data_IF_124182736545
#
_entry.id   IF_124182736545
#
_cell.length_a   1.000
_cell.length_b   1.000
_cell.length_c   1.000
_cell.angle_alpha   90.00
_cell.angle_beta   90.00
_cell.angle_gamma   90.00
#
_symmetry.space_group_name_H-M   'P 1'
#
loop_
_entity.id
_entity.type
_entity.pdbx_description
1 polymer ?
#
# COMPACT_ATOMS: atom_id res chain seq x y z
N UNK A 1 -37.40 55.42 47.78
CA UNK A 1 -37.58 53.66 47.77
C UNK A 1 -36.62 53.91 48.58
N UNK A 2 -35.79 53.00 49.48
CA UNK A 2 -34.84 52.20 50.23
C UNK A 2 -34.61 51.01 49.73
N UNK A 3 -33.24 50.65 49.91
CA UNK A 3 -32.81 49.60 50.46
C UNK A 3 -31.21 49.44 51.15
N UNK A 4 -31.24 50.14 52.04
CA UNK A 4 -29.21 50.47 52.81
C UNK A 4 -28.64 48.78 52.68
N UNK A 5 -27.12 48.89 51.98
CA UNK A 5 -26.08 48.14 52.77
C UNK A 5 -25.32 48.93 53.72
N UNK A 6 -25.04 48.50 54.67
CA UNK A 6 -24.38 49.50 55.41
C UNK A 6 -22.78 49.28 55.20
N UNK A 7 -22.27 50.50 55.15
CA UNK A 7 -20.64 50.74 55.16
C UNK A 7 -19.77 50.82 56.88
N UNK A 8 -19.61 49.06 57.05
CA UNK A 8 -18.77 49.42 58.08
C UNK A 8 -17.20 49.44 58.17
N UNK A 9 -16.69 50.40 58.27
CA UNK A 9 -15.41 50.71 58.15
C UNK A 9 -14.98 50.11 60.31
N UNK A 10 -14.26 48.90 59.90
CA UNK A 10 -13.47 48.50 60.95
C UNK A 10 -12.04 47.46 60.21
N UNK A 11 -10.94 47.84 60.38
CA UNK A 11 -9.94 46.84 60.39
C UNK A 11 -9.37 45.88 59.61
N UNK A 12 -8.66 46.51 58.29
CA UNK A 12 -7.51 45.88 57.95
C UNK A 12 -8.00 44.27 56.98
N UNK A 13 -7.48 44.62 55.44
CA UNK A 13 -7.47 43.40 54.66
C UNK A 13 -8.68 42.81 54.35
N UNK A 14 -8.78 43.26 52.84
CA UNK A 14 -9.88 43.26 51.61
C UNK A 14 -9.07 41.60 51.01
N UNK A 15 -9.33 40.65 51.62
CA UNK A 15 -8.94 39.72 50.94
C UNK A 15 -9.73 38.99 49.51
N UNK A 16 -9.11 39.85 48.46
CA UNK A 16 -9.38 39.79 46.94
C UNK A 16 -8.82 38.75 46.56
N UNK A 17 -9.57 37.05 46.71
CA UNK A 17 -8.90 36.06 46.35
C UNK A 17 -9.62 36.00 44.65
N UNK A 18 -9.24 36.25 43.71
CA UNK A 18 -9.75 36.22 42.16
C UNK A 18 -8.57 36.54 41.10
N UNK A 19 -7.36 37.13 41.14
CA UNK A 19 -6.33 37.18 39.87
C UNK A 19 -5.34 36.24 39.95
N UNK A 20 -5.16 35.10 40.52
CA UNK A 20 -4.04 34.02 40.42
C UNK A 20 -3.85 33.12 39.37
N UNK A 21 -5.55 33.30 38.19
CA UNK A 21 -5.50 31.84 37.81
C UNK A 21 -5.80 32.07 35.74
N UNK A 22 -5.48 33.18 35.52
CA UNK A 22 -5.54 33.76 34.63
C UNK A 22 -4.10 33.50 33.42
N UNK A 23 -3.40 34.33 33.86
CA UNK A 23 -1.62 34.21 33.83
C UNK A 23 -1.49 32.63 33.54
N UNK A 24 -1.42 31.62 34.61
CA UNK A 24 -1.13 30.06 34.60
C UNK A 24 -1.98 29.43 33.04
N UNK A 25 -2.73 29.92 32.78
CA UNK A 25 -3.71 29.17 31.28
C UNK A 25 -3.45 29.82 30.28
N UNK A 26 -3.11 31.19 30.12
CA UNK A 26 -2.00 31.69 28.84
C UNK A 26 -0.86 31.24 28.81
N UNK A 27 0.12 30.97 30.01
CA UNK A 27 1.62 30.47 29.62
C UNK A 27 1.48 29.16 28.84
N UNK A 28 0.29 28.34 29.87
CA UNK A 28 0.12 26.83 29.11
C UNK A 28 0.26 26.48 27.55
N UNK A 29 -1.31 27.74 26.98
CA UNK A 29 -1.56 27.74 25.85
C UNK A 29 -0.29 28.05 24.76
N UNK A 30 0.42 29.37 25.47
CA UNK A 30 1.36 29.48 24.79
C UNK A 30 2.59 28.43 24.40
N UNK A 31 2.57 27.95 25.68
CA UNK A 31 3.91 26.65 25.50
C UNK A 31 3.11 25.52 24.46
N UNK A 32 1.99 25.03 24.63
CA UNK A 32 1.52 24.13 23.61
C UNK A 32 1.36 24.88 22.33
N UNK A 33 1.30 25.68 22.26
CA UNK A 33 1.04 26.27 20.46
C UNK A 33 2.35 26.30 20.12
N UNK A 34 3.05 27.03 21.08
CA UNK A 34 4.90 26.89 20.80
C UNK A 34 5.71 25.77 20.31
N UNK A 35 4.95 24.83 21.24
CA UNK A 35 5.67 23.29 21.03
C UNK A 35 5.14 22.65 19.78
N UNK A 36 3.68 22.92 19.41
CA UNK A 36 3.03 22.62 18.66
C UNK A 36 3.68 23.18 16.72
N UNK A 37 3.83 24.40 17.05
CA UNK A 37 4.80 25.39 15.93
C UNK A 37 6.17 24.18 15.72
N UNK A 38 6.59 24.28 16.87
CA UNK A 38 8.16 24.01 16.77
C UNK A 38 8.00 22.45 16.26
N UNK A 39 6.95 21.15 16.34
CA UNK A 39 6.50 20.30 15.96
C UNK A 39 6.35 20.49 14.36
N UNK A 40 5.63 21.38 13.80
CA UNK A 40 5.26 21.76 12.54
C UNK A 40 6.72 22.12 12.09
N UNK A 41 7.38 23.17 12.46
CA UNK A 41 8.84 23.42 11.76
C UNK A 41 9.62 22.21 11.42
N UNK A 42 9.55 21.51 13.00
CA UNK A 42 10.38 20.01 12.41
C UNK A 42 10.59 19.09 11.83
N UNK A 43 8.82 19.26 11.37
CA UNK A 43 8.39 18.67 10.37
C UNK A 43 8.72 18.98 8.80
N UNK A 44 8.40 20.34 8.72
CA UNK A 44 8.91 21.43 7.71
C UNK A 44 10.32 21.03 7.18
N UNK A 45 11.53 20.95 8.11
CA UNK A 45 12.72 20.86 8.49
C UNK A 45 13.03 19.82 8.03
N UNK A 46 12.69 18.94 8.37
CA UNK A 46 13.09 17.02 7.95
C UNK A 46 12.31 16.29 6.72
N UNK A 47 11.09 17.33 6.11
CA UNK A 47 10.96 17.28 4.71
C UNK A 47 12.31 18.11 4.02
N UNK A 48 12.75 19.08 4.05
CA UNK A 48 13.09 20.24 3.63
C UNK A 48 14.89 19.56 3.27
N UNK A 49 15.07 18.83 4.27
CA UNK A 49 16.55 18.42 4.82
C UNK A 49 16.87 16.77 3.73
N UNK A 50 16.08 16.48 3.26
CA UNK A 50 15.92 15.17 2.82
C UNK A 50 14.86 14.84 1.35
N UNK A 51 14.67 15.88 0.35
CA UNK A 51 13.54 15.33 -0.33
C UNK A 51 13.22 13.98 -1.10
N UNK A 52 14.90 13.66 -1.33
CA UNK A 52 14.98 12.37 -2.34
C UNK A 52 14.83 11.07 -1.33
N UNK A 53 14.59 11.19 -0.26
CA UNK A 53 14.35 9.83 0.55
C UNK A 53 13.31 9.62 0.68
N UNK A 54 12.10 11.05 1.01
CA UNK A 54 10.96 11.22 1.11
C UNK A 54 10.28 10.50 -0.17
N UNK A 55 10.47 11.05 -1.46
CA UNK A 55 10.16 10.45 -2.68
C UNK A 55 10.52 9.08 -3.19
N UNK A 56 11.80 8.81 -2.40
CA UNK A 56 11.91 7.19 -2.68
C UNK A 56 10.68 6.56 -2.10
N UNK A 57 10.25 6.88 -0.35
CA UNK A 57 9.41 6.17 0.28
C UNK A 57 8.33 6.32 -0.51
N UNK A 58 7.40 7.02 -1.03
CA UNK A 58 6.17 7.36 -1.69
C UNK A 58 6.25 6.51 -3.02
N UNK A 59 7.06 6.53 -3.61
CA UNK A 59 7.44 5.90 -4.99
C UNK A 59 7.52 3.67 -4.37
N UNK A 60 7.98 3.80 -3.50
CA UNK A 60 8.38 2.17 -3.13
C UNK A 60 6.59 1.64 -2.35
N UNK A 61 6.18 2.58 -1.60
CA UNK A 61 4.95 2.36 -1.64
C UNK A 61 3.26 2.44 -2.61
N UNK A 62 3.94 3.10 -3.27
CA UNK A 62 3.42 3.28 -4.44
C UNK A 62 3.60 1.51 -5.41
N UNK A 63 4.73 1.19 -5.45
CA UNK A 63 5.16 0.07 -6.04
C UNK A 63 4.74 -1.29 -4.91
N UNK A 64 4.34 -1.09 -3.58
CA UNK A 64 3.87 -2.03 -2.68
C UNK A 64 2.32 -1.92 -3.48
N UNK A 65 1.80 -0.98 -3.28
CA UNK A 65 0.20 -1.41 -3.84
C UNK A 65 0.31 -1.93 -5.30
N UNK A 66 1.23 -1.61 -6.54
CA UNK A 66 1.20 -2.08 -7.53
C UNK A 66 1.13 -3.56 -8.03
N UNK A 67 1.95 -4.09 -7.35
CA UNK A 67 2.68 -5.51 -7.03
C UNK A 67 1.05 -6.04 -6.14
N UNK A 68 0.68 -5.73 -5.23
CA UNK A 68 -0.84 -6.31 -4.83
C UNK A 68 -1.97 -6.47 -5.46
N UNK A 69 -2.03 -5.54 -6.58
CA UNK A 69 -3.14 -5.28 -7.61
C UNK A 69 -2.99 -5.86 -8.78
N UNK A 70 -1.46 -5.98 -8.97
CA UNK A 70 -0.71 -7.16 -10.30
C UNK A 70 -1.28 -8.85 -9.69
N UNK A 71 -0.82 -8.77 -8.35
CA UNK A 71 -0.83 -10.40 -7.86
C UNK A 71 -2.84 -10.85 -8.05
N UNK A 72 -3.58 -9.60 -7.59
CA UNK A 72 -4.61 -9.89 -7.40
C UNK A 72 -5.41 -9.97 -9.08
N UNK A 73 -5.10 -9.46 -9.76
CA UNK A 73 -5.49 -9.71 -11.57
C UNK A 73 -5.01 -11.17 -12.06
N UNK A 74 -3.87 -11.44 -11.73
CA UNK A 74 -3.15 -12.55 -12.13
C UNK A 74 -3.80 -13.79 -11.51
N UNK A 75 -4.41 -13.66 -10.01
CA UNK A 75 -5.19 -15.06 -9.87
C UNK A 75 -6.30 -15.18 -10.28
N UNK A 76 -7.21 -13.49 -10.37
CA UNK A 76 -8.37 -13.23 -10.76
C UNK A 76 -8.63 -14.29 -12.44
N UNK A 77 -7.39 -14.28 -13.21
CA UNK A 77 -7.37 -14.51 -14.75
C UNK A 77 -6.97 -16.28 -14.59
N UNK A 78 -6.19 -16.40 -13.58
CA UNK A 78 -5.80 -17.73 -13.89
C UNK A 78 -6.55 -18.91 -12.86
N UNK A 79 -7.34 -18.75 -11.83
CA UNK A 79 -8.07 -19.49 -11.71
C UNK A 79 -9.38 -19.66 -12.63
N UNK A 80 -9.67 -18.51 -13.25
CA UNK A 80 -11.08 -18.95 -14.29
C UNK A 80 -9.52 -19.89 -15.18
N UNK A 81 -8.36 -19.87 -15.91
CA UNK A 81 -7.77 -20.78 -16.63
C UNK A 81 -7.97 -22.09 -15.73
N UNK A 82 -7.64 -22.14 -14.75
CA UNK A 82 -7.78 -23.62 -13.89
C UNK A 82 -9.19 -24.17 -14.47
N UNK A 83 -10.02 -23.78 -14.52
CA UNK A 83 -11.78 -24.15 -15.12
C UNK A 83 -11.75 -24.77 -16.34
N UNK A 84 -10.87 -24.02 -16.95
CA UNK A 84 -10.75 -24.79 -18.68
C UNK A 84 -10.26 -26.01 -18.79
N UNK A 85 -8.88 -26.10 -18.29
CA UNK A 85 -8.14 -27.15 -17.52
C UNK A 85 -8.81 -28.48 -16.96
N UNK A 86 -9.75 -27.95 -16.40
CA UNK A 86 -10.97 -28.97 -15.70
C UNK A 86 -12.54 -29.20 -16.83
N UNK A 87 -12.16 -28.58 -18.10
CA UNK A 87 -13.00 -28.89 -19.19
C UNK A 87 -14.92 -28.49 -18.68
N UNK A 88 -14.28 -27.65 -17.45
CA UNK A 88 -15.55 -26.89 -16.52
C UNK A 88 -16.43 -25.70 -17.66
N UNK A 89 -15.54 -24.93 -18.49
CA UNK A 89 -15.37 -24.03 -19.17
C UNK A 89 -14.75 -23.93 -20.77
N UNK A 90 -15.12 -23.39 -21.23
CA UNK A 90 -13.96 -23.87 -22.82
C UNK A 90 -13.17 -22.26 -23.32
N UNK A 91 -12.57 -21.83 -23.77
CA UNK A 91 -11.46 -21.19 -24.11
C UNK A 91 -12.20 -19.97 -24.45
N UNK A 92 -13.76 -19.94 -25.29
CA UNK A 92 -13.92 -18.79 -26.02
C UNK A 92 -14.93 -18.51 -24.57
N UNK A 93 -15.66 -18.67 -23.86
CA UNK A 93 -15.94 -18.18 -22.48
C UNK A 93 -15.44 -17.60 -21.25
N UNK A 94 -13.99 -18.48 -21.60
CA UNK A 94 -13.07 -18.15 -20.51
C UNK A 94 -11.96 -16.41 -21.28
N UNK A 95 -12.58 -16.44 -22.64
CA UNK A 95 -11.57 -15.09 -23.46
C UNK A 95 -13.12 -14.23 -23.10
N UNK A 96 -14.17 -14.63 -23.36
CA UNK A 96 -15.33 -13.24 -22.98
C UNK A 96 -15.30 -12.84 -21.65
N UNK A 97 -15.15 -13.95 -20.57
CA UNK A 97 -15.20 -13.52 -18.63
C UNK A 97 -14.22 -12.21 -18.91
N UNK A 98 -12.83 -13.05 -19.42
CA UNK A 98 -11.63 -11.97 -19.31
C UNK A 98 -11.57 -10.82 -19.85
N UNK A 99 -12.38 -10.51 -21.17
CA UNK A 99 -12.84 -9.21 -21.79
C UNK A 99 -13.82 -8.24 -20.95
N UNK A 100 -14.80 -9.07 -19.82
CA UNK A 100 -15.70 -8.31 -19.38
C UNK A 100 -14.89 -7.75 -17.93
N UNK A 101 -14.03 -8.37 -17.22
CA UNK A 101 -13.41 -8.40 -16.05
C UNK A 101 -12.30 -7.48 -16.25
N UNK A 102 -12.05 -6.88 -17.59
CA UNK A 102 -10.83 -5.53 -17.74
C UNK A 102 -11.19 -4.38 -17.33
N UNK A 103 -11.59 -4.28 -16.29
CA UNK A 103 -12.35 -2.77 -15.91
C UNK A 103 -10.78 -2.23 -15.00
N UNK A 104 -9.58 -2.86 -14.61
CA UNK A 104 -8.61 -2.15 -13.60
C UNK A 104 -7.38 -2.48 -15.05
N UNK A 105 -6.63 -1.84 -15.56
CA UNK A 105 -5.62 -2.61 -16.43
C UNK A 105 -4.73 -2.12 -15.45
N UNK A 106 -3.86 -3.15 -14.64
CA UNK A 106 -2.65 -2.75 -13.78
C UNK A 106 -1.39 -2.08 -15.05
N UNK A 107 -1.29 -1.09 -14.59
CA UNK A 107 -0.07 -0.45 -15.40
C UNK A 107 1.51 -0.91 -14.72
N UNK A 108 2.05 -2.11 -15.75
CA UNK A 108 2.90 -3.08 -15.77
C UNK A 108 4.01 -1.82 -16.02
N UNK A 109 4.02 -1.21 -16.98
CA UNK A 109 5.41 -0.09 -17.24
C UNK A 109 5.46 1.13 -16.09
N UNK A 110 4.38 0.82 -15.18
CA UNK A 110 4.68 1.85 -14.03
C UNK A 110 5.41 1.19 -13.20
N UNK A 111 5.27 0.21 -12.70
CA UNK A 111 5.59 -0.81 -11.81
C UNK A 111 6.88 -1.11 -12.26
N UNK A 112 7.71 -1.28 -13.66
CA UNK A 112 8.94 -1.57 -14.21
C UNK A 112 9.68 -0.38 -14.03
N UNK A 113 9.19 0.58 -14.33
CA UNK A 113 9.49 2.04 -14.07
C UNK A 113 9.95 2.11 -12.77
N UNK A 114 8.88 1.96 -11.72
CA UNK A 114 9.76 2.48 -10.27
C UNK A 114 10.48 1.55 -9.95
N UNK A 115 10.78 0.28 -10.18
CA UNK A 115 11.99 -0.46 -9.50
C UNK A 115 12.97 -0.73 -10.12
N UNK A 116 13.26 0.00 -11.64
CA UNK A 116 14.23 0.80 -12.20
C UNK A 116 14.56 1.45 -11.89
N UNK A 117 13.97 2.98 -11.34
CA UNK A 117 14.26 4.20 -11.22
C UNK A 117 14.78 4.21 -9.47
N UNK A 118 13.59 3.74 -8.71
CA UNK A 118 13.99 3.51 -7.06
C UNK A 118 14.04 2.63 -6.26
N UNK A 119 14.14 1.56 -6.91
CA UNK A 119 14.26 -0.24 -6.36
C UNK A 119 15.26 -0.93 -7.12
N UNK A 120 16.45 -0.18 -7.30
CA UNK A 120 17.62 -1.03 -7.85
C UNK A 120 18.03 -1.99 -6.91
N UNK A 121 18.38 -1.91 -5.78
CA UNK A 121 18.74 -3.16 -5.04
C UNK A 121 17.33 -4.45 -5.08
N UNK A 122 16.08 -3.90 -5.54
CA UNK A 122 15.04 -5.15 -5.33
C UNK A 122 15.09 -5.68 -6.96
N UNK A 123 15.64 -5.34 -7.66
CA UNK A 123 15.91 -6.02 -9.67
C UNK A 123 16.12 -7.36 -8.87
N UNK A 124 17.42 -8.11 -8.34
CA UNK A 124 16.79 -9.72 -8.67
C UNK A 124 15.80 -10.29 -7.59
N UNK A 125 15.33 -9.38 -6.69
CA UNK A 125 13.96 -10.20 -5.97
C UNK A 125 12.66 -10.09 -7.43
N UNK A 126 12.62 -8.76 -7.53
CA UNK A 126 11.99 -8.69 -9.08
C UNK A 126 11.77 -9.84 -10.23
N UNK A 127 13.48 -9.92 -10.39
CA UNK A 127 13.94 -11.09 -11.64
C UNK A 127 13.35 -12.23 -11.23
N UNK A 128 13.59 -12.59 -10.62
CA UNK A 128 12.76 -14.23 -10.14
C UNK A 128 11.23 -13.95 -10.32
N UNK A 129 10.45 -13.47 -9.74
CA UNK A 129 9.13 -13.00 -10.14
C UNK A 129 8.65 -12.99 -11.44
N UNK A 130 9.38 -12.06 -12.37
CA UNK A 130 9.40 -12.34 -13.36
C UNK A 130 9.65 -13.92 -14.41
N UNK A 131 10.59 -14.62 -13.89
CA UNK A 131 10.69 -15.88 -14.40
C UNK A 131 10.02 -16.96 -14.25
N UNK A 132 9.60 -16.78 -12.49
CA UNK A 132 8.32 -17.25 -11.97
C UNK A 132 6.88 -17.34 -13.20
N UNK A 133 6.24 -16.05 -13.41
CA UNK A 133 5.36 -15.73 -14.07
C UNK A 133 5.87 -16.33 -15.51
N UNK A 134 7.03 -16.18 -16.46
CA UNK A 134 7.31 -17.13 -17.66
C UNK A 134 7.30 -17.85 -16.97
N UNK A 135 8.02 -18.73 -16.51
CA UNK A 135 7.19 -20.51 -16.58
C UNK A 135 5.78 -20.96 -16.33
N UNK A 136 4.97 -19.48 -15.16
CA UNK A 136 3.30 -20.18 -15.49
C UNK A 136 2.99 -19.85 -16.70
N UNK A 137 3.20 -18.67 -17.51
CA UNK A 137 2.50 -18.44 -19.00
C UNK A 137 2.92 -19.95 -20.18
N UNK A 138 4.22 -20.47 -19.67
CA UNK A 138 4.63 -21.57 -20.60
C UNK A 138 3.77 -22.45 -20.51
N UNK A 139 3.26 -22.92 -19.28
CA UNK A 139 2.44 -23.83 -18.82
C UNK A 139 1.01 -23.80 -19.50
N UNK A 140 0.65 -22.58 -19.25
CA UNK A 140 -0.99 -22.25 -19.91
C UNK A 140 -0.91 -22.04 -21.47
N UNK A 141 -0.01 -21.88 -22.00
CA UNK A 141 0.52 -21.41 -23.75
C UNK A 141 0.64 -23.23 -24.30
N UNK A 142 1.12 -24.13 -23.45
CA UNK A 142 1.12 -25.09 -23.45
C UNK A 142 -0.19 -26.24 -24.09
N UNK A 143 -0.90 -25.97 -22.53
CA UNK A 143 -2.59 -26.20 -22.67
C UNK A 143 -3.25 -25.45 -23.23
N UNK A 144 -2.98 -24.20 -23.87
CA UNK A 144 -3.62 -23.65 -25.22
C UNK A 144 -3.28 -24.18 -26.38
N UNK A 145 -2.14 -24.45 -26.87
CA UNK A 145 -1.77 -24.94 -27.86
C UNK A 145 -2.45 -26.83 -27.96
N UNK A 146 -2.31 -27.71 -26.87
CA UNK A 146 -2.75 -29.04 -27.06
C UNK A 146 -4.31 -28.97 -27.39
N UNK A 147 -5.19 -27.62 -26.39
CA UNK A 147 -6.57 -27.95 -26.80
C UNK A 147 -7.34 -27.05 -28.24
N UNK A 148 -6.08 -26.59 -29.09
CA UNK A 148 -6.47 -26.44 -30.25
C UNK A 148 -6.32 -27.18 -31.40
N UNK A 149 -5.49 -28.40 -31.03
CA UNK A 149 -5.27 -29.39 -31.80
C UNK A 149 -6.25 -30.68 -31.49
N UNK A 150 -7.14 -30.35 -30.66
CA UNK A 150 -8.37 -31.30 -30.25
C UNK A 150 -7.73 -32.28 -28.83
N UNK A 151 -7.11 -32.03 -28.11
CA UNK A 151 -6.31 -32.23 -27.21
C UNK A 151 -7.22 -31.64 -25.85
N UNK A 152 -8.69 -32.06 -25.35
CA UNK A 152 -8.83 -31.13 -24.10
C UNK A 152 -8.74 -31.83 -22.83
N UNK A 153 -8.39 -32.55 -22.94
CA UNK A 153 -6.99 -33.13 -21.57
C UNK A 153 -6.51 -32.50 -20.73
N UNK A 154 -6.93 -31.55 -20.00
CA UNK A 154 -5.67 -30.15 -19.15
C UNK A 154 -5.47 -30.88 -17.96
N UNK A 155 -5.74 -32.08 -17.59
CA UNK A 155 -5.57 -32.57 -15.95
C UNK A 155 -4.05 -32.92 -15.97
N UNK A 156 -3.54 -33.09 -16.79
CA UNK A 156 -1.79 -33.01 -17.19
C UNK A 156 -1.45 -31.34 -16.58
N UNK A 157 -1.55 -30.62 -17.33
CA UNK A 157 -1.78 -29.21 -16.84
C UNK A 157 -1.70 -28.77 -15.58
N UNK A 158 -2.71 -29.16 -14.54
CA UNK A 158 -3.29 -28.50 -12.87
C UNK A 158 -2.15 -28.75 -12.09
N UNK A 159 -1.54 -29.88 -12.10
CA UNK A 159 -0.28 -29.93 -10.69
C UNK A 159 0.60 -28.91 -11.30
N UNK A 160 1.37 -28.46 -12.41
CA UNK A 160 2.25 -27.95 -12.32
C UNK A 160 1.52 -26.62 -12.83
N UNK A 161 0.91 -26.65 -13.26
CA UNK A 161 0.20 -24.96 -13.16
C UNK A 161 0.24 -24.59 -11.68
N UNK A 162 -0.43 -25.16 -11.05
CA UNK A 162 -0.82 -24.95 -9.59
C UNK A 162 0.82 -24.71 -8.67
N UNK A 163 1.79 -25.75 -8.68
CA UNK A 163 2.89 -25.80 -8.60
C UNK A 163 3.70 -23.95 -8.76
N UNK A 164 3.70 -23.59 -9.89
CA UNK A 164 4.06 -22.50 -10.61
C UNK A 164 3.65 -21.25 -10.13
N UNK A 165 1.91 -21.22 -9.71
CA UNK A 165 1.11 -20.20 -9.27
C UNK A 165 1.87 -20.34 -7.68
N UNK A 166 1.64 -21.43 -6.81
CA UNK A 166 2.27 -21.24 -5.40
C UNK A 166 3.87 -20.46 -5.47
N UNK A 167 4.47 -20.71 -6.21
CA UNK A 167 6.05 -20.69 -6.36
C UNK A 167 6.11 -18.93 -6.68
N UNK A 168 5.10 -18.73 -7.48
CA UNK A 168 5.10 -16.89 -8.07
C UNK A 168 4.18 -16.29 -6.87
N UNK A 169 3.31 -16.71 -6.36
CA UNK A 169 2.52 -16.28 -4.89
C UNK A 169 3.70 -15.88 -3.90
N UNK A 170 4.35 -16.66 -3.20
CA UNK A 170 5.34 -16.93 -2.55
C UNK A 170 6.65 -16.14 -2.86
N UNK A 171 7.30 -15.71 -4.25
CA UNK A 171 8.19 -14.63 -4.76
C UNK A 171 7.47 -13.33 -4.59
N UNK A 172 5.98 -13.15 -4.74
CA UNK A 172 5.76 -12.22 -4.65
C UNK A 172 5.72 -11.25 -3.54
N UNK A 173 4.86 -12.20 -2.02
CA UNK A 173 5.48 -11.64 -0.57
C UNK A 173 6.41 -11.14 -0.64
N UNK A 174 7.71 -12.22 -0.95
CA UNK A 174 8.90 -12.20 -0.23
C UNK A 174 9.52 -10.45 -0.64
N UNK A 175 9.24 -10.52 -2.38
CA UNK A 175 9.29 -9.35 -2.59
C UNK A 175 8.52 -7.73 -2.06
N UNK A 176 7.15 -7.68 -1.74
CA UNK A 176 6.43 -6.84 -0.86
C UNK A 176 6.95 -6.97 0.84
N UNK A 177 7.40 -7.73 1.49
CA UNK A 177 7.96 -7.43 2.17
C UNK A 177 9.72 -6.92 2.18
N UNK A 178 10.30 -6.90 0.97
CA UNK A 178 11.54 -6.59 0.82
C UNK A 178 11.02 -4.81 0.39
N UNK A 179 10.12 -4.38 -0.28
CA UNK A 179 9.57 -3.55 -0.62
C UNK A 179 9.48 -2.69 1.05
N UNK A 180 8.71 -3.23 1.67
CA UNK A 180 8.39 -2.36 2.77
C UNK A 180 9.17 -2.15 3.78
N UNK A 181 10.60 -3.00 3.46
CA UNK A 181 11.75 -2.64 4.30
C UNK A 181 12.34 -1.87 4.04
N UNK A 182 13.01 -2.01 2.25
CA UNK A 182 12.99 -0.15 1.88
C UNK A 182 12.64 0.88 2.10
N UNK A 183 11.17 0.53 1.76
CA UNK A 183 10.15 1.84 2.49
C UNK A 183 10.57 2.51 3.74
N UNK A 184 10.72 1.92 5.08
CA UNK A 184 10.84 1.77 6.22
C UNK A 184 12.33 2.84 6.31
N UNK A 185 13.48 2.29 5.60
CA UNK A 185 14.61 2.68 5.57
C UNK A 185 14.74 3.85 5.06
N UNK A 186 13.95 4.24 4.44
CA UNK A 186 14.28 5.60 2.98
C UNK A 186 14.11 7.05 3.85
#
# INVERSE_FOLDING_TARGET
>A
HQGRYPVSLRSGKLRVCAHLCLSFLWERKVMMLTRLALYSELMSCTYRLNPGNVLKREKLEELYILVEKWLNSIFGHYFKLTLVMRGEIDYNEFDQVIKEGEKETVDFSRLEMIVDIYGHDLQPSYKKILEARDEMNKISAAHKRAYKIGDFDGEKYLEPFKDALIRLQKLTELFKEEIAKHARNA
#
